data_IF_359145605698
#
_entry.id   IF_359145605698
#
_cell.length_a   1.000
_cell.length_b   1.000
_cell.length_c   1.000
_cell.angle_alpha   90.00
_cell.angle_beta   90.00
_cell.angle_gamma   90.00
#
_symmetry.space_group_name_H-M   'P 1'
#
loop_
_entity.id
_entity.type
_entity.pdbx_description
1 polymer ?
#
# COMPACT_ATOMS: atom_id res chain seq x y z
N UNK A 1 17.62 -0.73 2.47
CA UNK A 1 16.51 -0.70 1.60
C UNK A 1 15.72 0.38 1.57
N UNK A 2 14.48 0.07 2.86
CA UNK A 2 13.63 1.25 3.25
C UNK A 2 13.95 2.46 3.91
N UNK A 3 15.20 2.26 4.54
CA UNK A 3 15.34 3.82 4.96
C UNK A 3 16.18 4.81 4.12
N UNK A 4 16.59 4.21 2.79
CA UNK A 4 16.65 5.19 1.39
C UNK A 4 15.83 4.94 0.57
N UNK A 5 14.71 4.55 0.88
CA UNK A 5 13.55 4.39 -0.20
C UNK A 5 12.34 5.54 0.50
N UNK A 6 12.05 5.40 1.51
CA UNK A 6 11.29 6.24 2.26
C UNK A 6 11.91 7.52 3.12
N UNK A 7 13.06 7.48 3.21
CA UNK A 7 13.50 8.92 3.88
C UNK A 7 13.77 9.90 3.45
N UNK A 8 13.55 10.12 1.73
CA UNK A 8 13.71 11.40 0.97
C UNK A 8 11.77 11.81 1.10
N UNK A 9 11.04 11.04 1.75
CA UNK A 9 9.72 11.53 1.98
C UNK A 9 9.09 11.99 2.82
N UNK A 10 9.56 12.43 3.89
CA UNK A 10 9.77 13.22 4.90
C UNK A 10 9.92 12.77 6.47
N UNK A 11 10.20 13.64 7.45
CA UNK A 11 10.32 13.23 8.96
C UNK A 11 9.50 11.64 9.41
N UNK A 12 8.64 11.24 9.09
CA UNK A 12 7.99 9.86 9.54
C UNK A 12 8.87 8.86 8.71
N UNK A 13 9.02 8.95 7.78
CA UNK A 13 8.93 7.92 6.88
C UNK A 13 10.30 6.92 7.15
N UNK A 14 11.02 7.27 7.68
CA UNK A 14 12.46 6.63 7.69
C UNK A 14 12.20 6.00 9.51
N UNK A 15 11.26 6.71 10.36
CA UNK A 15 11.25 6.30 11.70
C UNK A 15 11.25 4.97 11.67
N UNK A 16 10.13 4.67 11.31
CA UNK A 16 9.55 2.92 11.48
C UNK A 16 10.51 2.11 11.03
N UNK A 17 11.64 2.25 10.11
CA UNK A 17 13.10 1.54 10.26
C UNK A 17 13.95 1.54 10.61
N UNK A 18 14.13 2.37 12.32
CA UNK A 18 15.18 2.28 13.03
C UNK A 18 15.59 0.89 13.34
N UNK A 19 16.31 0.73 13.92
CA UNK A 19 17.09 -0.65 14.54
C UNK A 19 16.85 -1.74 13.43
N UNK A 20 16.55 -1.51 11.76
CA UNK A 20 17.05 -2.32 10.76
C UNK A 20 15.45 -3.23 10.86
N UNK A 21 14.27 -2.75 11.31
CA UNK A 21 13.12 -2.83 11.35
C UNK A 21 12.88 -2.77 9.79
N UNK A 22 11.92 -3.88 9.04
CA UNK A 22 11.59 -3.63 7.83
C UNK A 22 10.01 -4.02 7.49
N UNK A 23 9.03 -3.31 8.60
CA UNK A 23 7.85 -2.91 8.54
C UNK A 23 7.80 -1.62 9.34
N UNK A 24 6.62 -0.65 8.55
CA UNK A 24 6.07 0.14 9.48
C UNK A 24 4.54 0.21 9.63
N UNK A 25 3.79 0.12 11.02
CA UNK A 25 2.88 -0.31 11.61
C UNK A 25 2.43 -1.75 11.15
N UNK A 26 1.36 -2.53 10.43
CA UNK A 26 1.16 -4.00 10.91
C UNK A 26 2.53 -4.61 10.24
N UNK A 27 2.48 -5.36 10.47
CA UNK A 27 3.79 -6.25 9.80
C UNK A 27 2.91 -7.08 8.66
N UNK A 28 3.95 -7.44 7.40
CA UNK A 28 3.44 -8.30 6.44
C UNK A 28 3.29 -9.19 6.73
N UNK A 29 1.78 -9.96 6.20
CA UNK A 29 1.86 -11.78 5.66
C UNK A 29 2.63 -12.08 4.76
N UNK A 30 2.56 -11.33 3.74
CA UNK A 30 3.51 -11.74 2.49
C UNK A 30 4.61 -10.81 1.86
N UNK A 31 5.09 -10.90 1.30
CA UNK A 31 6.27 -9.77 0.41
C UNK A 31 6.58 -9.79 -0.54
N UNK A 32 5.84 -9.57 -1.82
CA UNK A 32 7.15 -9.40 -2.94
C UNK A 32 8.26 -8.35 -3.03
N UNK A 33 9.35 -9.11 -3.54
CA UNK A 33 11.09 -8.70 -3.30
C UNK A 33 11.26 -8.91 -4.51
N UNK A 34 11.76 -7.30 -5.15
CA UNK A 34 12.53 -7.53 -6.40
C UNK A 34 13.97 -7.42 -6.38
N UNK A 35 14.49 -8.30 -6.61
CA UNK A 35 16.41 -8.31 -6.67
C UNK A 35 16.87 -8.03 -8.12
N UNK A 36 17.99 -7.25 -7.77
CA UNK A 36 18.99 -7.11 -8.93
C UNK A 36 20.27 -7.35 -8.21
N UNK A 37 21.39 -7.29 -9.04
CA UNK A 37 23.03 -7.30 -8.68
C UNK A 37 23.28 -6.73 -7.20
N UNK A 38 22.65 -5.22 -7.29
CA UNK A 38 22.83 -4.60 -5.76
C UNK A 38 22.07 -4.94 -4.71
N UNK A 39 21.17 -6.26 -4.64
CA UNK A 39 20.14 -6.24 -3.65
C UNK A 39 18.68 -6.23 -3.86
N UNK A 40 18.39 -5.94 -2.64
CA UNK A 40 16.59 -5.22 -2.96
C UNK A 40 16.45 -4.22 -3.71
N UNK A 41 15.68 -4.76 -5.41
CA UNK A 41 15.22 -3.13 -6.13
C UNK A 41 14.18 -2.61 -6.00
N UNK A 42 12.83 -3.74 -5.60
CA UNK A 42 11.81 -3.57 -5.00
C UNK A 42 11.39 -3.98 -4.08
N UNK A 43 10.09 -3.60 -3.12
CA UNK A 43 9.28 -4.82 -2.31
C UNK A 43 7.99 -4.42 -2.42
N UNK A 44 7.06 -5.07 -2.31
CA UNK A 44 5.72 -4.81 -1.67
C UNK A 44 5.13 -5.52 -0.65
N UNK A 45 4.32 -5.17 0.39
CA UNK A 45 3.97 -5.86 1.60
C UNK A 45 2.51 -6.12 1.64
N UNK A 46 1.98 -7.54 1.84
CA UNK A 46 0.68 -7.82 1.48
C UNK A 46 0.26 -8.15 2.87
N UNK A 47 -1.14 -7.58 3.71
CA UNK A 47 -1.64 -7.87 4.85
C UNK A 47 -2.97 -8.59 4.76
N UNK A 48 -3.95 -9.51 4.57
CA UNK A 48 -4.96 -9.69 5.09
C UNK A 48 -5.75 -8.77 6.34
N UNK A 49 -6.96 -8.66 5.84
CA UNK A 49 -7.47 -7.66 7.08
C UNK A 49 -8.87 -7.50 6.85
N UNK A 50 -9.83 -7.43 7.90
CA UNK A 50 -10.91 -6.61 7.61
C UNK A 50 -10.64 -5.10 7.26
N UNK A 51 -11.64 -4.62 6.61
CA UNK A 51 -11.93 -2.61 6.97
C UNK A 51 -13.42 -2.68 7.02
N UNK A 52 -13.69 -1.75 7.61
CA UNK A 52 -15.21 -1.23 7.16
C UNK A 52 -15.30 -0.29 6.75
N UNK A 53 -15.78 -0.13 5.59
CA UNK A 53 -16.50 0.99 4.41
C UNK A 53 -17.76 1.03 4.54
N UNK A 54 -18.14 2.53 5.21
CA UNK A 54 -19.58 2.14 5.38
C UNK A 54 -20.00 1.58 6.60
N UNK A 55 -20.91 1.18 6.29
CA UNK A 55 -21.92 -0.11 7.74
C UNK A 55 -20.92 -1.49 7.14
N UNK A 56 -20.27 -1.70 5.95
CA UNK A 56 -19.85 -3.04 5.64
C UNK A 56 -18.73 -3.34 5.92
N UNK A 57 -18.19 -4.64 6.94
CA UNK A 57 -16.86 -5.04 6.85
C UNK A 57 -16.49 -6.27 6.18
N UNK A 58 -15.30 -6.22 5.31
CA UNK A 58 -14.88 -6.54 4.38
C UNK A 58 -13.63 -7.01 4.38
N UNK A 59 -13.11 -8.73 4.40
CA UNK A 59 -11.88 -8.90 4.22
C UNK A 59 -11.23 -8.38 3.18
N UNK A 60 -9.99 -8.09 3.22
CA UNK A 60 -8.96 -7.15 1.96
C UNK A 60 -7.71 -7.27 1.91
N UNK A 61 -7.03 -7.43 0.86
CA UNK A 61 -5.96 -7.46 1.13
C UNK A 61 -5.21 -5.98 1.46
N UNK A 62 -4.31 -5.50 2.22
CA UNK A 62 -4.10 -4.15 2.33
C UNK A 62 -2.79 -3.98 1.35
N UNK A 63 -2.20 -3.63 0.82
CA UNK A 63 -1.15 -2.96 -0.25
C UNK A 63 -0.20 -2.45 0.79
N UNK A 64 0.98 -2.59 1.51
CA UNK A 64 1.47 -1.61 2.33
C UNK A 64 3.18 -1.84 1.91
N UNK A 65 3.86 -1.11 2.33
CA UNK A 65 5.72 -0.88 2.39
C UNK A 65 6.10 -0.53 0.52
N UNK A 66 5.19 -0.51 -0.22
CA UNK A 66 5.65 -0.17 -1.63
C UNK A 66 6.88 0.61 -1.71
N UNK A 67 8.03 -0.04 -2.20
CA UNK A 67 9.23 0.91 -2.34
C UNK A 67 10.04 0.51 -3.61
N UNK A 68 10.34 1.16 -4.62
CA UNK A 68 11.40 1.18 -4.51
C UNK A 68 12.68 1.40 -4.61
N UNK A 69 14.10 1.15 -5.23
CA UNK A 69 14.93 1.34 -4.67
C UNK A 69 15.33 2.95 -5.46
N UNK A 70 15.97 4.11 -4.67
CA UNK A 70 16.30 5.90 -5.48
C UNK A 70 16.84 5.92 -6.80
N UNK A 71 17.71 4.55 -7.20
CA UNK A 71 18.49 4.51 -8.02
C UNK A 71 17.68 4.05 -9.64
N UNK A 72 16.44 3.61 -9.41
CA UNK A 72 15.64 2.40 -10.18
C UNK A 72 14.43 3.27 -10.21
N UNK A 73 14.04 4.53 -9.68
CA UNK A 73 12.80 5.31 -10.06
C UNK A 73 12.82 5.99 -11.13
N UNK A 74 11.56 5.70 -11.64
CA UNK A 74 11.09 6.22 -13.23
C UNK A 74 11.39 5.46 -14.41
N UNK A 75 12.18 4.40 -13.79
CA UNK A 75 12.26 3.53 -14.61
C UNK A 75 11.34 2.00 -15.25
N UNK A 76 9.79 2.35 -14.68
CA UNK A 76 8.66 1.74 -14.83
C UNK A 76 8.35 0.47 -13.92
N UNK A 77 9.58 0.19 -13.05
CA UNK A 77 9.60 -1.11 -11.73
C UNK A 77 8.21 -0.71 -11.22
N UNK A 78 7.70 -0.03 -11.09
CA UNK A 78 6.48 0.45 -10.49
C UNK A 78 4.97 -0.61 -10.38
N UNK A 79 5.03 -0.89 -12.19
CA UNK A 79 4.53 -1.90 -12.76
C UNK A 79 4.30 -3.43 -12.96
N UNK A 80 5.48 -3.41 -12.00
CA UNK A 80 5.59 -5.09 -11.72
C UNK A 80 5.02 -5.29 -9.86
N UNK A 81 4.16 -4.22 -9.72
CA UNK A 81 3.17 -4.47 -8.45
C UNK A 81 2.33 -5.60 -9.39
N UNK A 82 2.03 -5.86 -10.15
CA UNK A 82 0.61 -6.94 -10.51
C UNK A 82 1.52 -8.26 -10.34
N UNK A 83 2.81 -8.07 -10.49
CA UNK A 83 3.22 -9.79 -10.11
C UNK A 83 2.49 -10.00 -8.57
N UNK A 84 1.90 -9.36 -7.61
CA UNK A 84 1.18 -10.17 -6.65
C UNK A 84 -0.05 -10.52 -7.08
N UNK A 85 -0.85 -10.38 -7.71
CA UNK A 85 -1.95 -10.58 -8.31
C UNK A 85 -2.10 -11.91 -8.44
N UNK A 86 -1.93 -12.94 -8.68
CA UNK A 86 -1.87 -14.34 -8.87
C UNK A 86 -2.24 -14.70 -7.12
N UNK A 87 -1.33 -14.24 -6.47
CA UNK A 87 -0.81 -14.64 -5.32
C UNK A 87 -1.93 -14.11 -4.00
N UNK A 88 -2.84 -12.84 -4.89
CA UNK A 88 -3.99 -12.31 -4.17
C UNK A 88 -5.41 -12.85 -4.44
N UNK A 89 -5.46 -13.62 -6.09
CA UNK A 89 -6.48 -14.38 -6.08
C UNK A 89 -6.65 -15.70 -5.18
N UNK A 90 -5.32 -15.98 -5.19
CA UNK A 90 -5.10 -17.36 -4.43
C UNK A 90 -5.56 -17.61 -3.20
N UNK A 91 -5.36 -15.84 -2.46
CA UNK A 91 -5.57 -15.44 -1.67
C UNK A 91 -7.45 -15.68 -0.95
N UNK A 92 -8.06 -15.69 -1.88
CA UNK A 92 -9.02 -15.84 -1.74
C UNK A 92 -9.93 -14.23 -1.69
N UNK A 93 -9.25 -13.05 -1.65
CA UNK A 93 -9.51 -12.05 -1.40
C UNK A 93 -10.46 -11.32 -2.37
N UNK A 94 -11.75 -10.61 -2.11
CA UNK A 94 -12.48 -10.01 -3.20
C UNK A 94 -11.86 -8.62 -3.66
N UNK A 95 -11.08 -7.87 -2.81
CA UNK A 95 -10.10 -6.57 -3.28
C UNK A 95 -8.56 -6.39 -2.89
N UNK A 96 -7.91 -5.64 -3.53
CA UNK A 96 -6.76 -5.15 -2.62
C UNK A 96 -7.15 -3.53 -2.54
N UNK A 97 -5.83 -2.96 -1.58
CA UNK A 97 -5.91 -1.77 -1.57
C UNK A 97 -5.36 -1.05 -1.13
N UNK A 98 -4.67 0.34 -1.36
CA UNK A 98 -3.72 0.71 -0.60
C UNK A 98 -3.93 2.36 -0.77
N UNK A 99 -3.39 2.72 0.67
CA UNK A 99 -3.42 4.43 0.63
C UNK A 99 -2.50 5.12 0.38
N UNK A 100 -2.91 6.41 -0.32
CA UNK A 100 -2.25 7.20 -1.03
C UNK A 100 -1.72 8.36 -0.92
N UNK A 101 -0.63 9.02 -0.88
CA UNK A 101 -0.48 10.34 -0.89
C UNK A 101 -1.04 11.51 -1.72
N UNK A 102 -1.48 12.56 -1.67
CA UNK A 102 -2.38 12.98 -2.65
C UNK A 102 -1.10 13.43 -4.00
N UNK A 103 0.35 13.92 -3.68
CA UNK A 103 1.43 13.91 -3.69
C UNK A 103 1.56 12.85 -4.65
N UNK A 104 1.10 11.56 -4.96
CA UNK A 104 1.72 10.56 -6.18
C UNK A 104 0.35 10.75 -6.71
N UNK A 105 -0.74 11.20 -6.18
CA UNK A 105 -2.14 11.12 -7.61
C UNK A 105 -1.73 11.22 -8.67
N UNK A 106 -0.89 12.02 -9.85
CA UNK A 106 -0.77 11.28 -11.07
C UNK A 106 0.28 10.13 -11.40
N UNK A 107 0.78 9.86 -10.43
CA UNK A 107 2.21 8.30 -10.45
C UNK A 107 1.09 7.03 -10.41
N UNK A 108 -0.23 7.55 -9.92
CA UNK A 108 -1.00 6.24 -9.51
C UNK A 108 -2.16 6.03 -10.54
N UNK A 109 -2.38 7.14 -10.94
CA UNK A 109 -3.15 7.54 -12.23
C UNK A 109 -3.26 6.65 -13.48
N UNK A 110 -1.57 6.45 -13.88
CA UNK A 110 -1.61 5.75 -14.84
C UNK A 110 -1.59 4.00 -14.40
N UNK A 111 -1.69 3.79 -13.15
CA UNK A 111 -2.21 2.62 -12.81
C UNK A 111 -3.84 2.45 -13.21
N UNK A 112 -4.92 3.06 -12.57
CA UNK A 112 -5.59 3.56 -12.59
C UNK A 112 -6.60 3.11 -14.63
N UNK A 113 -5.56 3.83 -15.29
CA UNK A 113 -5.73 3.76 -16.58
C UNK A 113 -5.43 2.58 -17.47
N UNK A 114 -4.46 1.62 -17.11
CA UNK A 114 -4.50 0.06 -17.32
C UNK A 114 -5.05 -0.68 -16.43
N UNK A 115 -6.52 -0.02 -16.21
CA UNK A 115 -7.59 -0.89 -15.31
C UNK A 115 -7.46 -1.94 -14.57
N UNK A 116 -5.95 -1.50 -13.96
CA UNK A 116 -5.72 -2.35 -12.73
C UNK A 116 -6.21 -1.81 -11.08
N UNK A 117 -6.67 -0.91 -11.30
CA UNK A 117 -7.34 -0.18 -9.94
C UNK A 117 -7.98 0.93 -10.43
N UNK A 118 -8.86 1.29 -9.31
CA UNK A 118 -9.98 2.60 -9.32
C UNK A 118 -9.32 3.38 -8.47
N UNK A 119 -9.31 4.74 -8.46
CA UNK A 119 -8.71 5.78 -7.22
C UNK A 119 -9.86 6.38 -6.58
N UNK A 120 -10.13 6.30 -5.72
CA UNK A 120 -10.96 6.96 -4.93
C UNK A 120 -10.62 8.09 -4.01
N UNK A 121 -11.14 9.18 -3.93
CA UNK A 121 -10.80 10.75 -3.12
C UNK A 121 -11.91 11.41 -2.65
N UNK A 122 -11.49 11.98 -1.88
CA UNK A 122 -12.78 12.75 -0.77
C UNK A 122 -13.14 11.83 0.21
N UNK A 123 -12.68 10.71 0.55
CA UNK A 123 -12.75 10.21 1.53
C UNK A 123 -11.76 10.25 3.02
N UNK A 124 -12.25 10.03 4.07
CA UNK A 124 -11.64 9.98 4.98
C UNK A 124 -11.24 8.46 5.55
N UNK A 125 -10.11 8.32 5.57
CA UNK A 125 -9.56 7.52 6.52
C UNK A 125 -9.49 7.13 7.62
N UNK A 126 -10.25 6.28 8.60
CA UNK A 126 -9.63 6.20 10.09
C UNK A 126 -8.61 5.19 10.19
N UNK A 127 -7.10 5.18 10.54
CA UNK A 127 -6.57 4.08 10.75
C UNK A 127 -6.05 4.01 12.72
N UNK A 128 -5.80 2.82 12.52
CA UNK A 128 -5.28 2.65 14.40
C UNK A 128 -3.84 1.62 13.92
N UNK A 129 -2.81 2.80 14.02
CA UNK A 129 -1.24 2.24 14.79
C UNK A 129 -0.24 2.47 15.52
N UNK A 130 -0.60 1.89 16.48
CA UNK A 130 -0.21 2.22 17.74
C UNK A 130 1.42 2.13 17.98
N UNK A 131 1.84 1.30 16.80
CA UNK A 131 3.15 0.71 17.19
C UNK A 131 3.81 1.28 16.53
N UNK A 132 3.62 2.39 15.07
CA UNK A 132 4.31 2.98 14.18
C UNK A 132 5.21 4.62 14.52
N UNK A 133 4.60 4.74 15.77
CA UNK A 133 5.11 6.28 16.48
C UNK A 133 4.39 6.38 17.91
N UNK A 134 5.20 6.38 18.63
CA UNK A 134 4.36 6.35 20.36
C UNK A 134 4.14 8.01 20.47
N UNK A 135 4.65 9.31 19.35
CA UNK A 135 4.29 10.29 19.22
C UNK A 135 3.00 10.63 18.54
N UNK A 136 2.38 9.91 17.99
CA UNK A 136 1.28 9.71 17.38
C UNK A 136 -0.09 9.68 17.77
N UNK A 137 -1.25 10.08 18.22
CA UNK A 137 -2.85 9.22 18.59
C UNK A 137 -2.70 7.97 17.60
N UNK A 138 -3.00 7.06 18.45
CA UNK A 138 -3.64 5.23 18.51
C UNK A 138 -4.33 5.28 17.41
N UNK A 139 -5.17 6.47 17.05
CA UNK A 139 -6.23 6.41 16.02
C UNK A 139 -6.06 7.85 15.38
N UNK A 140 -6.13 7.97 13.90
CA UNK A 140 -6.74 8.92 13.31
C UNK A 140 -7.22 8.88 12.03
N UNK A 141 -7.49 10.16 11.64
CA UNK A 141 -8.14 10.69 10.23
C UNK A 141 -7.47 10.91 9.52
N UNK A 142 -7.41 10.29 8.07
CA UNK A 142 -6.18 10.49 7.70
C UNK A 142 -6.94 11.43 6.23
N UNK A 143 -6.93 12.28 5.50
CA UNK A 143 -7.24 12.58 4.19
C UNK A 143 -6.03 11.93 3.14
N UNK A 144 -6.83 10.91 2.21
CA UNK A 144 -5.62 10.06 1.52
C UNK A 144 -6.24 9.82 0.33
N UNK A 145 -5.61 9.48 -0.95
CA UNK A 145 -6.38 8.60 -1.80
C UNK A 145 -6.45 7.06 -1.25
N UNK A 146 -7.40 6.41 -1.95
CA UNK A 146 -6.98 5.49 -1.42
C UNK A 146 -7.59 4.77 -2.86
N UNK A 147 -6.46 3.56 -3.36
CA UNK A 147 -6.71 3.00 -4.48
C UNK A 147 -7.05 1.51 -4.47
N UNK A 148 -8.03 0.88 -4.96
CA UNK A 148 -8.68 -0.21 -5.11
C UNK A 148 -8.60 -1.00 -6.70
N UNK A 149 -8.27 -2.23 -6.18
CA UNK A 149 -7.76 -3.08 -7.09
C UNK A 149 -8.40 -4.43 -6.60
N UNK A 150 -9.83 -4.47 -7.93
CA UNK A 150 -10.75 -5.60 -7.86
C UNK A 150 -9.93 -6.80 -7.97
N UNK A 151 -9.91 -8.33 -7.50
CA UNK A 151 -8.89 -9.49 -7.12
C UNK A 151 -10.30 -10.26 -7.57
N UNK A 152 -11.25 -10.58 -6.92
CA UNK A 152 -12.19 -11.90 -7.54
C UNK A 152 -13.54 -11.01 -7.49
N UNK A 153 -13.98 -9.94 -7.42
CA UNK A 153 -15.28 -9.15 -8.19
C UNK A 153 -14.98 -8.23 -8.35
N UNK A 154 -16.36 -7.81 -9.08
CA UNK A 154 -16.20 -6.42 -9.86
C UNK A 154 -16.02 -5.13 -8.62
N UNK A 155 -15.63 -4.09 -9.77
CA UNK A 155 -15.61 -2.30 -8.87
C UNK A 155 -16.79 -2.17 -8.26
N UNK A 156 -17.76 -2.62 -8.74
CA UNK A 156 -19.52 -2.25 -8.86
C UNK A 156 -19.97 -3.01 -7.51
N UNK A 157 -19.08 -4.21 -7.06
CA UNK A 157 -19.09 -4.21 -5.41
C UNK A 157 -18.70 -3.44 -4.60
N UNK A 158 -17.71 -2.70 -4.86
CA UNK A 158 -17.27 -2.24 -3.49
C UNK A 158 -18.22 -1.53 -2.69
N UNK A 159 -17.98 -1.53 -1.53
CA UNK A 159 -19.14 -0.67 -0.92
C UNK A 159 -19.21 1.04 -1.27
N UNK A 160 -19.96 1.49 -1.44
CA UNK A 160 -20.37 3.07 -1.25
C UNK A 160 -20.48 3.06 0.34
N UNK A 161 -19.28 4.15 0.66
CA UNK A 161 -18.90 4.51 2.10
C UNK A 161 -19.37 5.59 2.02
#
# INVERSE_FOLDING_TARGET
>A
FFRKSYGGTGAFNAKPFNGGRSWGGARPEFRAIGYDAHGVAAHIGILRRFIKVGEVDLLVAELGLYGIRPDLERLGISFSVSVVFPLLQRLGVPFAFGTVRHTMRSHVERFCRGGLATLISGISVRSTRPDVHPDLPATRVEDVLLLVSPIGRSMDEWPSG
#
